data_IF_115930785427
#
_entry.id   IF_115930785427
#
_cell.length_a   1.000
_cell.length_b   1.000
_cell.length_c   1.000
_cell.angle_alpha   90.00
_cell.angle_beta   90.00
_cell.angle_gamma   90.00
#
_symmetry.space_group_name_H-M   'P 1'
#
loop_
_entity.id
_entity.type
_entity.pdbx_description
1 polymer ?
#
# COMPACT_ATOMS: atom_id res chain seq x y z
N UNK A 1 11.69 -26.34 -5.44
CA UNK A 1 10.20 -26.17 -4.55
C UNK A 1 10.11 -24.52 -4.27
N UNK A 2 9.75 -24.28 -3.91
CA UNK A 2 9.17 -22.74 -3.57
C UNK A 2 8.17 -22.20 -4.72
N UNK A 3 7.85 -20.89 -4.43
CA UNK A 3 6.75 -20.33 -5.39
C UNK A 3 7.26 -19.89 -6.69
N UNK A 4 8.55 -20.19 -7.19
CA UNK A 4 9.04 -20.43 -8.70
C UNK A 4 8.50 -21.51 -9.09
N UNK A 5 8.90 -22.41 -8.71
CA UNK A 5 8.01 -23.67 -8.96
C UNK A 5 7.21 -24.10 -9.39
N UNK A 6 6.15 -23.14 -8.38
CA UNK A 6 4.69 -23.13 -8.51
C UNK A 6 3.84 -22.55 -9.56
N UNK A 7 4.26 -21.44 -9.49
CA UNK A 7 4.77 -20.23 -10.49
C UNK A 7 4.94 -21.02 -12.42
N UNK A 8 5.74 -21.82 -12.34
CA UNK A 8 6.62 -22.30 -13.95
C UNK A 8 5.54 -23.53 -13.73
N UNK A 9 4.79 -23.99 -12.85
CA UNK A 9 4.10 -25.17 -12.82
C UNK A 9 2.59 -25.55 -13.66
N UNK A 10 2.40 -23.55 -13.59
CA UNK A 10 0.99 -23.74 -13.93
C UNK A 10 1.36 -22.65 -15.60
N UNK A 11 2.57 -23.00 -16.38
CA UNK A 11 3.23 -22.16 -17.27
C UNK A 11 2.75 -20.31 -16.99
N UNK A 12 2.90 -19.94 -15.92
CA UNK A 12 2.84 -18.61 -15.51
C UNK A 12 4.78 -18.20 -15.61
N UNK A 13 4.79 -16.95 -16.40
CA UNK A 13 6.15 -16.51 -16.54
C UNK A 13 6.34 -15.50 -15.37
N UNK A 14 7.12 -15.27 -14.26
CA UNK A 14 7.66 -14.24 -13.90
C UNK A 14 9.88 -13.52 -13.73
N UNK A 15 9.53 -12.41 -13.05
CA UNK A 15 10.99 -11.74 -13.92
C UNK A 15 10.83 -11.50 -11.71
N UNK A 16 12.02 -12.15 -11.43
CA UNK A 16 12.69 -11.29 -10.30
C UNK A 16 13.69 -10.09 -10.46
N UNK A 17 12.93 -9.15 -9.19
CA UNK A 17 13.65 -7.91 -9.18
C UNK A 17 14.24 -7.99 -7.90
N UNK A 18 14.45 -8.67 -7.20
CA UNK A 18 15.43 -8.75 -6.68
C UNK A 18 14.92 -8.34 -4.89
N UNK A 19 15.65 -8.47 -3.98
CA UNK A 19 15.17 -7.47 -2.71
C UNK A 19 15.15 -6.63 -2.72
N UNK A 20 13.95 -5.49 -1.71
CA UNK A 20 14.16 -4.44 -1.65
C UNK A 20 15.44 -3.72 -0.78
N UNK A 21 15.97 -2.60 -1.60
CA UNK A 21 16.76 -2.13 -0.33
C UNK A 21 16.76 -0.89 -0.35
N UNK A 22 16.60 -0.57 1.23
CA UNK A 22 15.44 0.62 1.66
C UNK A 22 16.17 1.48 2.09
N UNK A 23 17.73 1.46 1.38
CA UNK A 23 18.74 3.09 1.65
C UNK A 23 18.37 3.14 0.46
N UNK A 24 17.74 2.63 -0.60
CA UNK A 24 17.79 2.93 -2.07
C UNK A 24 16.67 3.08 -2.26
N UNK A 25 15.44 3.28 -1.44
CA UNK A 25 14.05 3.79 -1.63
C UNK A 25 13.74 4.80 -0.58
N UNK A 26 14.89 5.34 0.00
CA UNK A 26 14.46 6.65 0.94
C UNK A 26 14.61 7.80 -0.18
N UNK A 27 13.50 8.77 0.58
CA UNK A 27 13.29 9.93 0.01
C UNK A 27 13.43 10.06 -1.33
N UNK A 28 12.75 8.87 -2.26
CA UNK A 28 12.76 8.72 -3.49
C UNK A 28 11.41 9.04 -3.90
N UNK A 29 10.12 9.68 -4.96
CA UNK A 29 9.34 10.08 -5.34
C UNK A 29 8.52 8.42 -5.34
N UNK A 30 7.43 7.83 -5.40
CA UNK A 30 6.84 6.46 -6.11
C UNK A 30 6.44 7.13 -6.84
N UNK A 31 6.40 6.32 -8.40
CA UNK A 31 6.18 6.17 -9.81
C UNK A 31 4.75 6.04 -9.89
N UNK A 32 4.06 7.17 -10.65
CA UNK A 32 2.69 6.38 -10.52
C UNK A 32 1.96 6.78 -9.85
N UNK A 33 2.30 7.39 -8.70
CA UNK A 33 1.26 7.62 -7.78
C UNK A 33 1.02 9.00 -8.19
N UNK A 34 -0.44 9.62 -7.90
CA UNK A 34 -0.93 10.93 -7.79
C UNK A 34 -0.10 11.72 -6.99
N UNK A 35 -0.01 12.89 -7.86
CA UNK A 35 0.74 14.27 -7.03
C UNK A 35 -0.16 14.57 -6.11
N UNK A 36 0.94 14.89 -5.06
CA UNK A 36 0.61 15.11 -3.95
C UNK A 36 0.55 16.74 -2.88
N UNK A 37 -0.97 16.87 -3.19
CA UNK A 37 -1.57 18.35 -2.71
C UNK A 37 -0.79 19.46 -1.83
N UNK A 38 0.13 20.75 -2.30
CA UNK A 38 0.27 21.18 -1.61
C UNK A 38 -0.12 21.74 0.28
N UNK A 39 -1.53 21.52 -0.02
CA UNK A 39 -2.68 21.64 1.06
C UNK A 39 -2.13 21.04 2.11
N UNK A 40 -1.91 19.67 1.59
CA UNK A 40 -1.29 19.01 2.68
C UNK A 40 -0.40 19.31 3.73
N UNK A 41 1.10 20.01 3.21
CA UNK A 41 1.92 20.30 4.48
C UNK A 41 1.80 20.47 5.22
N UNK A 42 0.50 21.36 5.76
CA UNK A 42 0.25 21.75 7.13
C UNK A 42 -0.34 20.60 7.86
N UNK A 43 -1.00 18.92 7.35
CA UNK A 43 -1.09 18.28 8.21
C UNK A 43 -0.09 17.46 9.23
N UNK A 44 -0.24 17.03 10.16
CA UNK A 44 0.93 17.13 10.79
C UNK A 44 0.90 14.95 10.38
N UNK A 45 2.31 14.80 10.98
CA UNK A 45 2.36 13.08 11.05
C UNK A 45 1.82 12.76 11.98
N UNK A 46 1.36 11.06 12.65
CA UNK A 46 1.20 10.50 13.35
C UNK A 46 2.47 10.01 14.55
N UNK A 47 2.53 9.98 15.41
CA UNK A 47 3.51 9.90 16.02
C UNK A 47 3.68 8.00 16.16
N UNK A 48 5.09 7.99 15.73
CA UNK A 48 5.49 6.53 15.56
C UNK A 48 5.10 5.60 16.66
N UNK A 49 4.46 5.84 17.52
CA UNK A 49 3.94 4.74 18.36
C UNK A 49 2.55 4.19 17.86
N UNK A 50 2.03 5.24 16.99
CA UNK A 50 0.50 4.87 16.66
C UNK A 50 0.22 4.51 15.53
N UNK A 51 1.83 3.94 14.70
CA UNK A 51 1.99 3.24 13.21
C UNK A 51 3.54 2.59 12.79
N UNK A 52 3.66 1.30 14.44
CA UNK A 52 4.79 0.69 14.43
C UNK A 52 5.58 0.53 12.52
N UNK A 53 6.80 0.91 12.80
CA UNK A 53 7.56 0.83 11.80
C UNK A 53 6.53 1.54 10.64
N UNK A 54 6.74 2.72 10.42
CA UNK A 54 5.61 3.11 9.33
C UNK A 54 6.23 3.31 8.38
N UNK A 55 7.03 4.03 8.33
CA UNK A 55 8.12 5.00 7.52
C UNK A 55 8.15 3.37 6.73
N UNK A 56 9.29 2.27 6.87
CA UNK A 56 9.48 1.30 6.35
C UNK A 56 8.49 0.64 5.30
N UNK A 57 7.34 0.22 6.06
CA UNK A 57 6.33 -0.07 5.63
C UNK A 57 5.93 0.49 4.42
N UNK A 58 5.48 1.77 4.29
CA UNK A 58 5.34 2.94 3.96
C UNK A 58 5.87 2.95 2.13
N UNK A 59 7.56 2.67 2.76
CA UNK A 59 8.06 2.92 1.11
C UNK A 59 8.06 1.61 0.67
N UNK A 60 8.17 0.43 1.38
CA UNK A 60 7.84 -1.19 0.81
C UNK A 60 6.41 -0.79 -0.07
N UNK A 61 5.27 -0.47 0.55
CA UNK A 61 3.93 -0.41 0.14
C UNK A 61 4.13 -0.02 -1.40
N UNK A 62 4.90 1.37 -1.61
CA UNK A 62 5.02 1.80 -2.35
C UNK A 62 5.55 1.50 -3.98
N UNK A 63 6.62 0.91 -3.82
CA UNK A 63 7.21 0.20 -4.56
C UNK A 63 6.10 -1.08 -5.17
N UNK A 64 5.60 -1.69 -4.39
CA UNK A 64 4.19 -2.33 -4.43
C UNK A 64 3.22 -1.87 -4.91
N UNK A 65 2.88 -0.73 -4.90
CA UNK A 65 1.85 -0.21 -5.86
C UNK A 65 2.18 0.42 -6.92
N UNK A 66 3.38 0.54 -7.23
CA UNK A 66 3.82 1.13 -8.57
C UNK A 66 3.98 -0.54 -9.66
N UNK A 67 4.47 -1.76 -9.14
CA UNK A 67 4.15 -2.90 -9.26
C UNK A 67 2.90 -3.09 -9.93
N UNK A 68 2.45 -3.11 -8.62
CA UNK A 68 0.85 -3.41 -9.43
C UNK A 68 0.20 -2.39 -9.97
N UNK A 69 0.41 -1.29 -10.23
CA UNK A 69 0.09 -0.62 -11.04
C UNK A 69 -0.08 -0.75 -12.45
N UNK A 70 1.48 -0.69 -12.80
CA UNK A 70 1.97 -1.29 -13.87
C UNK A 70 1.45 -2.13 -14.67
N UNK A 71 1.25 -3.76 -13.92
CA UNK A 71 1.08 -4.74 -14.56
C UNK A 71 -1.15 -4.47 -14.62
N UNK A 72 -1.29 -3.75 -13.72
CA UNK A 72 -2.84 -3.98 -14.34
C UNK A 72 -3.33 -2.74 -15.00
N UNK A 73 -2.17 -1.70 -15.40
CA UNK A 73 -2.38 -0.68 -16.40
C UNK A 73 -2.41 -1.52 -18.19
N UNK A 74 -1.28 -2.46 -18.03
CA UNK A 74 -1.00 -3.38 -19.20
C UNK A 74 -2.27 -4.61 -19.55
N UNK A 75 -2.74 -4.20 -18.59
CA UNK A 75 -4.29 -5.11 -18.81
C UNK A 75 -3.90 -6.20 -18.20
N UNK A 76 -3.14 -7.14 -17.55
CA UNK A 76 -2.61 -8.52 -16.80
C UNK A 76 -3.57 -8.30 -15.31
N UNK A 77 -3.69 -9.60 -15.30
CA UNK A 77 -4.59 -9.98 -13.82
C UNK A 77 -3.29 -9.73 -13.02
N UNK A 78 -3.22 -9.29 -11.95
CA UNK A 78 -2.31 -9.52 -11.02
C UNK A 78 -2.69 -9.92 -9.47
N UNK A 79 -2.20 -10.73 -9.38
CA UNK A 79 -1.52 -11.43 -7.98
C UNK A 79 -0.35 -11.23 -7.12
N UNK A 80 -0.89 -10.30 -5.78
CA UNK A 80 0.33 -10.25 -5.13
C UNK A 80 0.15 -11.11 -4.01
N UNK A 81 1.54 -11.80 -3.80
CA UNK A 81 1.35 -12.74 -3.00
C UNK A 81 2.79 -12.37 -1.48
N UNK A 82 2.13 -12.12 -0.68
CA UNK A 82 3.24 -11.50 0.36
C UNK A 82 2.91 -12.17 2.33
N UNK A 83 3.55 -11.19 2.88
CA UNK A 83 3.50 -11.35 3.99
C UNK A 83 2.52 -10.91 5.04
N UNK A 84 2.36 -9.92 5.91
CA UNK A 84 1.09 -9.58 6.59
C UNK A 84 -0.15 -8.86 5.53
N UNK A 85 -0.99 -8.49 5.94
CA UNK A 85 -2.52 -7.96 5.58
C UNK A 85 -1.72 -6.34 4.96
N UNK A 86 -0.36 -5.85 5.76
CA UNK A 86 0.04 -4.61 5.21
C UNK A 86 -0.44 -4.16 3.63
N UNK A 87 0.21 -5.41 2.78
CA UNK A 87 -0.20 -5.54 1.34
C UNK A 87 -1.28 -4.88 0.85
N UNK A 88 -2.03 -4.85 1.23
CA UNK A 88 -3.66 -4.84 0.65
C UNK A 88 -3.45 -3.51 0.70
N UNK A 89 -3.50 -2.80 1.34
CA UNK A 89 -3.20 -0.90 0.91
C UNK A 89 -2.80 -0.71 -0.67
N UNK A 90 -1.39 -1.02 -0.91
CA UNK A 90 -0.71 -0.53 -2.36
C UNK A 90 -1.48 -1.63 -2.64
N UNK A 91 -1.76 -2.92 -2.71
CA UNK A 91 -2.59 -3.85 -3.78
C UNK A 91 -3.88 -3.13 -4.31
N UNK A 92 -4.74 -2.75 -3.30
CA UNK A 92 -5.82 -1.82 -3.86
C UNK A 92 -5.34 -0.46 -4.25
N UNK A 93 -4.70 0.02 -4.29
CA UNK A 93 -4.71 1.50 -4.59
C UNK A 93 -3.70 1.71 -5.95
N UNK A 94 -3.25 0.15 -6.27
CA UNK A 94 -2.87 0.22 -7.38
C UNK A 94 -3.69 -0.15 -8.42
N UNK A 95 -4.17 -1.11 -8.29
CA UNK A 95 -5.13 -1.58 -9.14
C UNK A 95 -6.69 -0.73 -9.42
N UNK A 96 -7.06 0.52 -8.13
CA UNK A 96 -7.86 0.85 -8.17
C UNK A 96 -7.45 2.62 -9.16
N UNK A 97 -6.28 2.78 -8.81
CA UNK A 97 -5.42 3.57 -10.06
C UNK A 97 -5.34 3.43 -11.38
N UNK A 98 -5.02 1.99 -11.92
CA UNK A 98 -4.88 1.51 -13.69
C UNK A 98 -7.21 1.39 -13.17
N UNK A 99 -7.68 0.89 -12.44
CA UNK A 99 -9.17 0.55 -12.84
C UNK A 99 -10.15 1.20 -12.20
N UNK A 100 -10.60 2.55 -11.75
CA UNK A 100 -11.26 3.10 -10.91
C UNK A 100 -12.44 3.02 -10.49
N UNK A 101 -13.19 1.97 -11.31
CA UNK A 101 -14.26 1.17 -10.97
C UNK A 101 -14.61 0.01 -10.22
N UNK A 102 -12.74 -0.64 -9.83
CA UNK A 102 -12.58 -1.48 -9.43
C UNK A 102 -13.76 -1.37 -7.57
N UNK A 103 -14.05 -2.75 -7.73
CA UNK A 103 -14.95 -3.10 -6.09
C UNK A 103 -13.84 -4.36 -5.54
N UNK A 104 -13.99 -4.34 -4.20
CA UNK A 104 -13.12 -4.70 -3.67
C UNK A 104 -14.14 -5.67 -2.21
N UNK A 105 -13.55 -7.37 -2.80
CA UNK A 105 -14.33 -8.14 -1.55
C UNK A 105 -13.28 -8.56 -0.85
N UNK A 106 -13.35 -7.75 0.39
CA UNK A 106 -12.15 -8.25 1.39
C UNK A 106 -12.72 -9.63 2.65
N UNK A 107 -12.06 -10.90 2.13
CA UNK A 107 -12.52 -11.91 3.26
C UNK A 107 -11.23 -12.12 4.11
N UNK A 108 -11.68 -12.13 4.87
CA UNK A 108 -10.66 -11.99 6.30
C UNK A 108 -11.45 -12.17 7.66
N UNK A 109 -11.11 -12.82 8.78
CA UNK A 109 -11.63 -12.81 10.46
C UNK A 109 -11.92 -11.50 10.50
N UNK A 110 -10.63 -10.54 10.30
CA UNK A 110 -10.80 -9.31 10.94
C UNK A 110 -10.90 -7.98 9.86
N UNK A 111 -11.76 -6.88 10.43
CA UNK A 111 -11.70 -5.68 9.22
C UNK A 111 -10.50 -5.30 8.92
N UNK A 112 -9.94 -4.95 9.75
CA UNK A 112 -7.85 -4.47 9.22
C UNK A 112 -8.51 -2.78 8.89
N UNK A 113 -9.33 -2.43 9.77
CA UNK A 113 -10.01 -0.66 9.73
C UNK A 113 -9.80 -0.01 10.86
N UNK A 114 -8.74 -0.90 11.61
CA UNK A 114 -8.13 0.36 12.41
C UNK A 114 -8.16 1.80 12.17
N UNK A 115 -8.65 3.00 12.68
CA UNK A 115 -7.74 4.41 12.79
C UNK A 115 -6.48 3.75 13.56
N UNK A 116 -5.27 4.54 12.99
CA UNK A 116 -4.43 4.88 14.04
C UNK A 116 -4.34 5.28 15.36
N UNK A 117 -5.46 6.26 15.68
CA UNK A 117 -5.83 6.82 17.00
C UNK A 117 -6.29 5.90 18.00
N UNK A 118 -7.00 4.87 17.21
CA UNK A 118 -8.01 4.25 18.25
C UNK A 118 -6.96 2.47 17.99
N UNK A 119 -6.11 2.19 17.05
CA UNK A 119 -5.81 0.74 17.32
C UNK A 119 -5.06 0.39 18.58
N UNK A 120 -5.29 -0.83 19.09
CA UNK A 120 -4.56 -1.03 20.23
C UNK A 120 -3.17 -1.69 20.04
N UNK A 121 -2.65 -2.02 19.03
CA UNK A 121 -1.84 -2.55 18.98
C UNK A 121 -0.44 -1.36 17.96
N UNK A 122 -1.14 -0.77 17.29
CA UNK A 122 -0.06 0.03 16.58
C UNK A 122 0.51 -0.63 15.15
N UNK A 123 -0.11 -1.98 15.29
CA UNK A 123 0.77 -2.60 13.85
C UNK A 123 -0.42 -2.31 12.44
N UNK A 124 0.28 -2.29 11.84
CA UNK A 124 -0.26 -1.52 10.76
C UNK A 124 -1.43 -2.43 9.62
N UNK A 125 -0.83 -4.39 9.76
CA UNK A 125 -1.71 -4.76 9.25
C UNK A 125 -3.17 -4.67 9.74
N UNK A 126 -3.33 -4.69 10.91
CA UNK A 126 -5.29 -4.02 11.26
C UNK A 126 -5.39 -2.95 10.51
N UNK A 127 -4.62 -1.95 9.86
CA UNK A 127 -5.35 -0.68 9.45
C UNK A 127 -5.44 -0.60 8.03
N UNK A 128 -5.00 -1.79 6.93
CA UNK A 128 -4.78 -1.19 5.95
C UNK A 128 -5.73 -0.97 4.82
N UNK A 129 -7.50 -1.64 5.35
CA UNK A 129 -8.78 -1.22 4.74
C UNK A 129 -8.91 0.20 5.04
N UNK A 130 -8.68 0.74 6.60
CA UNK A 130 -8.95 2.00 6.82
C UNK A 130 -8.17 3.24 6.23
N UNK A 131 -6.95 2.95 5.67
CA UNK A 131 -5.71 3.32 5.04
C UNK A 131 -6.51 3.50 3.20
N UNK A 132 -6.99 2.48 2.64
CA UNK A 132 -7.44 2.82 1.46
C UNK A 132 -8.83 3.39 1.66
N UNK A 133 -9.30 2.99 2.10
CA UNK A 133 -10.87 4.06 2.44
C UNK A 133 -10.50 5.41 2.57
N UNK A 134 -9.40 5.75 3.29
CA UNK A 134 -9.20 7.27 3.04
C UNK A 134 -9.78 7.66 4.75
N UNK A 135 -9.61 6.70 5.36
CA UNK A 135 -10.50 6.82 6.68
C UNK A 135 -8.95 7.81 8.02
N UNK A 136 -7.52 7.93 7.44
CA UNK A 136 -6.99 8.84 8.27
C UNK A 136 -7.32 9.80 7.98
N UNK A 137 -6.45 10.63 9.45
CA UNK A 137 -6.76 12.39 9.63
C UNK A 137 -5.15 12.68 9.67
N UNK A 138 -4.50 12.33 9.81
CA UNK A 138 -2.54 12.37 9.81
C UNK A 138 -2.49 11.71 8.95
N UNK A 139 -0.47 12.48 8.32
CA UNK A 139 0.12 11.70 7.43
C UNK A 139 0.65 10.59 8.22
N UNK A 140 0.60 9.47 7.23
CA UNK A 140 1.48 8.48 7.25
C UNK A 140 2.97 8.57 7.08
N UNK A 141 3.87 8.18 7.64
CA UNK A 141 5.51 8.57 7.33
C UNK A 141 5.38 7.28 6.62
N UNK A 142 6.16 7.75 5.51
CA UNK A 142 6.73 6.58 4.27
C UNK A 142 5.54 6.14 3.21
N UNK A 143 4.07 6.96 3.58
CA UNK A 143 2.86 6.94 2.73
C UNK A 143 2.55 7.97 2.34
N UNK A 144 3.57 8.67 2.14
CA UNK A 144 3.13 10.45 1.74
C UNK A 144 2.99 10.59 -0.36
N UNK A 145 2.54 9.07 -0.75
CA UNK A 145 1.87 9.21 -2.09
C UNK A 145 0.53 8.30 -1.98
N UNK A 146 0.11 8.11 -0.69
CA UNK A 146 -1.08 8.07 -0.50
C UNK A 146 -2.04 9.50 -0.24
N UNK A 147 -1.50 10.10 0.25
CA UNK A 147 -1.63 11.15 0.95
C UNK A 147 -3.22 12.83 -0.08
N UNK A 148 -3.40 11.89 -1.43
CA UNK A 148 -4.40 12.54 -2.02
C UNK A 148 -5.33 12.34 -1.46
N UNK A 149 -6.05 11.14 -0.64
CA UNK A 149 -7.06 10.69 0.10
C UNK A 149 -7.49 11.53 0.89
N UNK A 150 -6.57 12.17 1.73
CA UNK A 150 -6.70 13.07 3.07
C UNK A 150 -7.32 14.49 2.85
N UNK A 151 -8.00 14.65 1.52
CA UNK A 151 -8.49 16.18 1.05
C UNK A 151 -10.24 15.62 1.01
N UNK A 152 -10.23 14.38 0.79
CA UNK A 152 -11.63 13.88 0.84
C UNK A 152 -12.28 13.67 1.98
N UNK A 153 -13.03 15.10 2.96
CA UNK A 153 -14.02 15.11 3.80
C UNK A 153 -14.88 14.19 3.15
N UNK A 154 -15.83 13.45 4.06
CA UNK A 154 -16.58 12.69 4.31
C UNK A 154 -18.34 13.36 3.39
#
# INVERSE_FOLDING_TARGET
GGIKAVVEAIDWRFEDKGDLNFNDLADKPIPNAPEVPQSRANIPYYDDNKIKNCKKIGQACGHVFNAVYNAANEGKFVLTVGGDHSLACPTISGIMRARPDTCVVWVDAHGDCNHPGTSPSGNYHGMPAAHAMGWFQERAKGFEWMDAHLLRSP
#
